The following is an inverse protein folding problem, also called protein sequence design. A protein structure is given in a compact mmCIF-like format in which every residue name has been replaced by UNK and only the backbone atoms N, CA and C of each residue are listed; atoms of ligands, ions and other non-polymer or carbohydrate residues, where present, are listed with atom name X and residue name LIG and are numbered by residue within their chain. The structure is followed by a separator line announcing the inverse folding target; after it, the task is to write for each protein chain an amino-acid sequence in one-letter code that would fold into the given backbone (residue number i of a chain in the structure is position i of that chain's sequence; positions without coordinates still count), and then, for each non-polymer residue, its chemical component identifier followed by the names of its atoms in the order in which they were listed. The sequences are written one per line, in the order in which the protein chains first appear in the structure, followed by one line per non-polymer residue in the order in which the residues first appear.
data_IF_942624542764
#
_entry.id   IF_942624542764
#
_cell.length_a   1.000
_cell.length_b   1.000
_cell.length_c   1.000
_cell.angle_alpha   90.00
_cell.angle_beta   90.00
_cell.angle_gamma   90.00
#
_symmetry.space_group_name_H-M   'P 1'
#
loop_
_entity.id
_entity.type
_entity.pdbx_description
1 polymer ?
#
# COMPACT_ATOMS: atom_id res chain seq x y z
N UNK A 1 -5.57 -4.92 25.41
CA UNK A 1 -5.16 -6.46 24.95
C UNK A 1 -6.54 -6.42 23.58
N UNK A 2 -5.87 -6.49 22.42
CA UNK A 2 -6.73 -6.31 21.11
C UNK A 2 -7.36 -7.50 20.76
N UNK A 3 -8.65 -7.71 20.63
CA UNK A 3 -9.04 -8.97 20.26
C UNK A 3 -9.58 -8.49 18.99
N UNK A 4 -10.03 -9.84 17.98
CA UNK A 4 -10.30 -9.78 16.45
C UNK A 4 -12.09 -9.45 16.79
N UNK A 5 -12.13 -8.48 16.18
CA UNK A 5 -13.63 -8.47 16.05
C UNK A 5 -14.23 -9.50 14.91
N UNK A 6 -13.35 -10.00 13.81
CA UNK A 6 -14.14 -10.57 12.84
C UNK A 6 -12.68 -11.60 12.03
N UNK A 7 -12.69 -12.46 11.56
CA UNK A 7 -11.85 -13.31 10.90
C UNK A 7 -12.88 -13.75 9.01
N UNK A 8 -12.17 -13.10 8.08
CA UNK A 8 -12.77 -13.13 6.75
C UNK A 8 -12.24 -13.67 5.85
N UNK A 9 -12.94 -14.06 5.34
CA UNK A 9 -11.62 -15.35 3.90
C UNK A 9 -12.96 -14.74 2.73
N UNK A 10 -12.43 -13.97 1.80
CA UNK A 10 -12.72 -13.45 0.58
C UNK A 10 -12.29 -14.41 -0.55
N UNK A 11 -12.70 -14.57 -1.80
CA UNK A 11 -12.45 -15.31 -2.89
C UNK A 11 -11.94 -14.62 -3.89
N UNK A 12 -11.21 -13.92 -4.86
CA UNK A 12 -11.52 -13.39 -5.58
C UNK A 12 -11.17 -14.24 -7.40
N UNK A 13 -12.57 -14.21 -8.03
CA UNK A 13 -12.91 -14.29 -8.92
C UNK A 13 -11.39 -14.59 -10.02
N UNK A 14 -10.93 -15.74 -10.62
CA UNK A 14 -10.00 -15.44 -11.93
C UNK A 14 -10.55 -14.86 -12.75
N UNK A 15 -11.38 -14.31 -12.94
CA UNK A 15 -11.86 -13.34 -14.18
C UNK A 15 -11.30 -12.02 -13.84
N UNK A 16 -10.77 -11.95 -12.69
CA UNK A 16 -10.86 -10.29 -12.00
C UNK A 16 -9.57 -10.50 -12.64
N UNK A 17 -8.44 -11.76 -12.07
CA UNK A 17 -6.82 -12.19 -11.70
C UNK A 17 -6.73 -12.95 -12.44
N UNK A 18 -6.73 -13.17 -13.70
CA UNK A 18 -6.04 -14.64 -14.70
C UNK A 18 -4.30 -15.17 -14.33
N UNK A 19 -3.75 -14.02 -14.20
CA UNK A 19 -2.36 -14.60 -14.20
C UNK A 19 -2.03 -13.97 -12.65
N UNK A 20 -1.85 -14.42 -11.61
CA UNK A 20 -2.19 -13.72 -10.23
C UNK A 20 0.17 -13.91 -10.43
N UNK A 21 0.71 -12.82 -9.93
CA UNK A 21 1.90 -12.68 -9.57
C UNK A 21 2.20 -13.46 -8.82
N UNK A 22 3.80 -14.11 -8.83
CA UNK A 22 4.27 -15.63 -7.95
C UNK A 22 4.10 -14.01 -6.35
N UNK A 23 4.01 -14.91 -5.15
CA UNK A 23 4.20 -13.97 -3.78
C UNK A 23 5.70 -14.25 -3.71
N UNK A 24 5.97 -13.04 -2.86
CA UNK A 24 7.65 -12.73 -2.62
C UNK A 24 7.19 -12.60 -1.17
N UNK A 25 8.32 -12.82 -0.81
CA UNK A 25 8.49 -12.45 0.89
C UNK A 25 8.38 -11.70 1.48
N UNK A 26 8.76 -10.68 0.71
CA UNK A 26 8.73 -9.21 1.44
C UNK A 26 7.75 -7.97 0.98
N UNK A 27 7.31 -8.90 0.07
CA UNK A 27 6.35 -7.79 -0.94
C UNK A 27 5.07 -7.24 -0.34
N UNK A 28 4.96 -6.01 -0.37
CA UNK A 28 3.98 -5.19 0.72
C UNK A 28 2.83 -4.95 -0.66
N UNK A 29 2.26 -5.85 -1.74
CA UNK A 29 1.23 -5.92 -2.61
C UNK A 29 0.07 -5.91 -2.04
N UNK A 30 -0.46 -5.42 -1.01
CA UNK A 30 -1.62 -5.51 -0.31
C UNK A 30 -1.49 -4.40 0.84
N UNK A 31 -2.77 -3.78 0.62
CA UNK A 31 -3.15 -2.65 1.23
C UNK A 31 -4.20 -2.58 1.55
N UNK A 32 -5.03 -2.15 3.05
CA UNK A 32 -6.36 -2.04 3.09
C UNK A 32 -7.24 -0.75 3.59
N UNK A 33 -8.19 -0.62 3.39
CA UNK A 33 -8.82 0.73 4.10
C UNK A 33 -10.15 0.07 4.55
N UNK A 34 -10.60 0.45 6.08
CA UNK A 34 -12.30 0.39 6.22
C UNK A 34 -13.02 1.37 6.32
N UNK A 35 -13.65 1.22 5.37
CA UNK A 35 -15.17 2.15 5.56
C UNK A 35 -16.02 2.89 7.15
N UNK A 36 -15.50 4.00 7.24
CA UNK A 36 -16.24 4.47 8.29
C UNK A 36 -17.31 3.75 9.24
N UNK A 37 -18.10 2.75 8.49
CA UNK A 37 -19.55 2.61 9.52
C UNK A 37 -18.70 0.77 9.73
N UNK A 38 -17.34 0.62 8.92
CA UNK A 38 -17.13 -0.70 9.50
C UNK A 38 -18.01 -1.63 8.88
N UNK A 39 -19.19 -1.74 8.22
CA UNK A 39 -19.44 -2.37 7.20
C UNK A 39 -18.68 -3.03 6.21
N UNK A 40 -18.11 -2.14 5.64
CA UNK A 40 -16.97 -2.55 4.37
C UNK A 40 -16.11 -2.43 4.78
N UNK A 41 -14.59 -3.35 3.92
CA UNK A 41 -13.78 -2.73 3.92
C UNK A 41 -13.53 -3.02 2.02
N UNK A 42 -12.46 -2.04 1.72
CA UNK A 42 -11.90 -2.00 0.32
C UNK A 42 -10.44 -2.31 0.60
N UNK A 43 -9.77 -3.41 0.14
CA UNK A 43 -8.77 -4.24 -0.47
C UNK A 43 -8.15 -3.46 -1.92
N UNK A 44 -6.98 -3.22 -1.59
CA UNK A 44 -6.13 -2.75 -2.87
C UNK A 44 -5.21 -3.51 -2.85
N UNK A 45 -4.95 -4.59 -4.34
CA UNK A 45 -3.93 -5.71 -4.23
C UNK A 45 -3.67 -5.43 -5.64
N UNK A 46 -1.84 -5.69 -5.93
CA UNK A 46 -1.03 -5.39 -6.84
C UNK A 46 -0.64 -7.08 -7.16
N UNK A 47 -0.53 -6.58 -8.46
CA UNK A 47 -0.27 -8.45 -9.48
C UNK A 47 0.45 -7.74 -10.50
N UNK A 48 1.64 -8.31 -10.96
CA UNK A 48 2.10 -7.94 -11.74
C UNK A 48 2.40 -6.12 -11.80
N UNK A 49 1.90 -5.86 -13.25
CA UNK A 49 2.45 -4.20 -13.28
C UNK A 49 0.32 -3.10 -13.21
N UNK A 50 -0.40 -4.29 -12.36
CA UNK A 50 -1.51 -3.81 -12.34
C UNK A 50 -2.30 -3.70 -10.57
N UNK A 51 -3.49 -2.71 -10.45
CA UNK A 51 -3.50 -2.56 -9.37
C UNK A 51 -5.18 -3.20 -9.22
N UNK A 52 -5.61 -3.56 -8.17
CA UNK A 52 -7.22 -4.21 -7.81
C UNK A 52 -7.78 -3.61 -6.96
N UNK A 53 -8.78 -2.91 -6.86
CA UNK A 53 -9.68 -3.40 -5.83
C UNK A 53 -10.56 -4.06 -5.61
N UNK A 54 -10.94 -4.76 -4.33
CA UNK A 54 -12.36 -5.81 -3.96
C UNK A 54 -12.69 -4.71 -2.73
N UNK A 55 -13.79 -4.90 -2.77
CA UNK A 55 -14.96 -4.12 -1.39
C UNK A 55 -15.21 -5.35 -0.82
N UNK A 56 -14.99 -5.98 0.23
CA UNK A 56 -15.48 -6.68 1.07
C UNK A 56 -16.37 -6.47 2.41
N UNK A 57 -17.83 -6.89 2.16
CA UNK A 57 -18.72 -6.87 2.90
C UNK A 57 -17.77 -7.54 5.02
N UNK A 58 -18.46 -6.69 5.03
CA UNK A 58 -17.88 -6.84 6.91
C UNK A 58 -19.35 -6.98 7.76
N UNK A 59 -20.95 -7.37 7.45
CA UNK A 59 -21.36 -7.42 7.93
C UNK A 59 -22.00 -8.52 8.33
N UNK A 60 -22.40 -8.47 9.71
CA UNK A 60 -22.57 -9.72 10.71
C UNK A 60 -21.26 -9.92 11.25
N UNK A 61 -20.96 -9.28 11.98
CA UNK A 61 -19.05 -8.85 12.92
C UNK A 61 -19.40 -10.14 13.87
N UNK A 62 -19.22 -11.32 13.72
CA UNK A 62 -19.15 -12.14 14.86
C UNK A 62 -17.69 -13.42 14.98
N UNK A 63 -17.54 -13.42 15.58
CA UNK A 63 -15.99 -14.48 16.01
C UNK A 63 -16.48 -15.82 15.91
N UNK A 64 -16.13 -16.68 15.21
CA UNK A 64 -15.97 -18.13 15.22
C UNK A 64 -14.59 -18.46 15.79
N UNK A 65 -14.85 -19.37 17.29
CA UNK A 65 -13.46 -20.13 17.67
C UNK A 65 -13.36 -21.29 17.76
N UNK A 66 -12.80 -21.93 17.23
CA UNK A 66 -12.42 -23.42 16.71
C UNK A 66 -12.07 -24.08 18.29
N UNK A 67 -11.13 -25.39 18.20
CA UNK A 67 -10.77 -25.83 19.06
C UNK A 67 -9.18 -25.01 19.53
N UNK A 68 -8.93 -24.40 20.83
CA UNK A 68 -7.34 -24.29 21.20
C UNK A 68 -7.66 -22.60 20.84
N UNK A 69 -9.32 -22.05 20.79
CA UNK A 69 -9.63 -20.50 20.49
C UNK A 69 -8.80 -20.08 19.17
N UNK A 70 -8.71 -21.25 18.34
CA UNK A 70 -8.06 -20.92 16.90
C UNK A 70 -8.91 -20.05 16.05
N UNK A 71 -9.53 -19.39 15.72
CA UNK A 71 -9.63 -18.44 14.74
C UNK A 71 -10.56 -19.27 13.39
N UNK A 72 -12.11 -18.79 12.95
CA UNK A 72 -12.36 -19.81 12.06
C UNK A 72 -12.72 -18.53 11.12
N UNK A 73 -12.15 -18.57 10.10
CA UNK A 73 -12.43 -17.71 9.12
C UNK A 73 -14.07 -17.63 8.29
N UNK A 74 -15.02 -17.03 8.59
CA UNK A 74 -16.05 -17.18 8.10
C UNK A 74 -15.89 -16.47 6.42
N UNK A 75 -16.20 -17.07 5.60
CA UNK A 75 -16.39 -17.06 3.70
C UNK A 75 -17.45 -15.37 3.80
N UNK A 76 -16.30 -14.23 3.30
CA UNK A 76 -17.23 -13.15 3.04
C UNK A 76 -17.32 -12.55 1.75
N UNK A 77 -18.27 -11.96 1.64
CA UNK A 77 -18.92 -11.20 -0.28
C UNK A 77 -18.50 -10.62 -0.50
N UNK A 78 -17.70 -10.62 -1.62
CA UNK A 78 -17.01 -9.82 -2.62
C UNK A 78 -18.52 -8.32 -3.01
N UNK A 79 -18.42 -7.39 -2.86
CA UNK A 79 -19.71 -6.78 -3.30
C UNK A 79 -19.36 -5.73 -4.63
N UNK A 80 -17.95 -5.41 -5.00
CA UNK A 80 -17.23 -5.08 -5.58
C UNK A 80 -16.03 -5.09 -5.95
N UNK A 81 -15.54 -5.88 -7.24
CA UNK A 81 -14.55 -6.23 -7.72
C UNK A 81 -13.54 -5.11 -9.32
N UNK A 82 -12.83 -4.66 -9.13
CA UNK A 82 -12.36 -3.78 -10.38
C UNK A 82 -10.95 -3.62 -10.30
N UNK A 83 -10.46 -3.50 -11.74
CA UNK A 83 -9.11 -2.83 -12.08
C UNK A 83 -8.83 -1.36 -12.04
N UNK A 84 -7.71 -0.64 -11.07
CA UNK A 84 -7.04 0.26 -10.96
C UNK A 84 -6.84 0.60 -12.12
N UNK A 85 -6.90 1.70 -12.86
CA UNK A 85 -6.22 1.55 -14.36
C UNK A 85 -5.40 3.09 -14.09
N UNK A 86 -5.39 3.85 -13.17
CA UNK A 86 -4.46 5.14 -13.05
C UNK A 86 -3.09 4.95 -12.55
N UNK A 87 -2.74 3.46 -11.81
CA UNK A 87 -1.44 3.63 -12.13
C UNK A 87 -0.91 2.60 -12.95
N UNK A 88 0.01 3.16 -14.45
CA UNK A 88 0.49 2.77 -15.62
C UNK A 88 1.79 2.31 -15.60
N UNK A 89 2.17 1.30 -14.27
CA UNK A 89 3.34 1.10 -14.16
C UNK A 89 3.85 0.06 -15.46
N UNK A 90 5.11 -0.02 -15.29
CA UNK A 90 5.47 -0.80 -17.08
C UNK A 90 6.33 -2.13 -16.40
N UNK A 91 6.42 -2.31 -15.24
CA UNK A 91 7.23 -2.93 -14.27
C UNK A 91 6.45 -3.45 -13.35
N UNK A 92 6.63 -4.86 -12.70
CA UNK A 92 6.36 -5.76 -11.62
C UNK A 92 6.16 -4.49 -10.37
N UNK A 93 4.52 -4.25 -10.07
CA UNK A 93 4.56 -3.61 -8.92
C UNK A 93 5.22 -4.64 -7.70
N UNK A 94 6.04 -3.81 -6.66
CA UNK A 94 6.44 -4.47 -5.48
C UNK A 94 5.92 -4.03 -4.44
N UNK A 95 5.41 -2.91 -4.30
CA UNK A 95 4.62 -2.50 -2.51
C UNK A 95 3.81 -1.44 -3.58
N UNK A 96 2.82 -1.46 -2.63
CA UNK A 96 1.69 0.01 -2.21
C UNK A 96 1.57 -0.05 -0.58
N UNK A 97 1.10 1.49 -0.50
CA UNK A 97 0.79 1.91 0.30
C UNK A 97 -0.56 2.92 0.69
N UNK A 98 -1.06 3.20 1.39
CA UNK A 98 -2.65 3.72 1.63
C UNK A 98 -2.39 4.94 2.70
N UNK A 99 -2.61 5.84 2.42
CA UNK A 99 -3.17 6.93 3.81
C UNK A 99 -4.20 7.57 3.81
N UNK A 100 -4.86 8.07 4.61
CA UNK A 100 -6.53 8.45 4.71
C UNK A 100 -6.12 10.11 4.76
N UNK A 101 -6.67 10.86 4.09
CA UNK A 101 -5.93 12.10 3.75
C UNK A 101 -7.48 13.31 4.32
N UNK A 102 -8.96 12.82 4.23
CA UNK A 102 -9.82 13.83 5.15
C UNK A 102 -10.71 13.09 5.30
N UNK A 103 -10.72 13.17 6.57
CA UNK A 103 -11.95 12.29 7.56
C UNK A 103 -12.80 11.44 6.79
N UNK A 104 -12.13 10.29 6.07
CA UNK A 104 -12.65 8.91 5.78
C UNK A 104 -13.09 9.31 4.43
N UNK A 105 -13.15 10.37 3.61
CA UNK A 105 -13.62 10.65 2.34
C UNK A 105 -12.80 10.26 1.08
N UNK A 106 -11.38 10.29 1.14
CA UNK A 106 -10.22 10.19 0.26
C UNK A 106 -9.37 9.58 1.13
N UNK A 107 -8.43 8.97 0.30
CA UNK A 107 -6.98 8.26 0.43
C UNK A 107 -6.01 8.05 -0.91
N UNK A 108 -4.73 8.23 -0.45
CA UNK A 108 -4.12 8.38 -1.52
C UNK A 108 -3.03 6.90 -1.53
N UNK A 109 -3.55 6.55 -2.62
CA UNK A 109 -2.98 5.41 -2.75
C UNK A 109 -1.46 5.25 -3.42
N UNK A 110 -0.21 4.94 -3.20
CA UNK A 110 0.38 4.98 -3.68
C UNK A 110 1.22 3.22 -4.19
N UNK A 111 2.04 3.43 -5.17
CA UNK A 111 2.16 2.22 -6.00
C UNK A 111 3.65 2.51 -6.29
N UNK A 112 4.49 1.15 -6.25
CA UNK A 112 6.19 1.34 -6.50
C UNK A 112 6.22 0.02 -7.71
N UNK A 113 7.07 0.22 -8.64
CA UNK A 113 7.41 -0.47 -9.25
C UNK A 113 8.87 -1.61 -8.79
N UNK A 114 9.07 -2.45 -9.61
CA UNK A 114 10.62 -3.27 -9.63
C UNK A 114 11.81 -2.37 -9.50
N UNK A 115 11.65 -1.45 -10.35
CA UNK A 115 12.33 -0.25 -10.62
C UNK A 115 12.86 1.26 -9.71
N UNK A 116 11.58 1.45 -8.80
CA UNK A 116 11.88 2.12 -7.85
C UNK A 116 10.79 3.48 -8.33
N UNK A 117 10.40 3.22 -9.82
CA UNK A 117 9.30 3.98 -10.01
C UNK A 117 7.60 4.33 -9.40
N UNK A 118 7.98 5.56 -8.88
CA UNK A 118 6.47 6.02 -7.49
C UNK A 118 5.46 6.12 -8.78
N UNK A 119 4.07 5.97 -8.49
CA UNK A 119 3.04 6.77 -8.98
C UNK A 119 1.97 6.69 -7.31
N UNK A 120 1.46 7.58 -7.45
CA UNK A 120 0.52 8.08 -6.49
C UNK A 120 -0.42 8.89 -6.94
N UNK A 121 -2.11 8.08 -6.78
CA UNK A 121 -3.44 8.41 -6.89
C UNK A 121 -4.23 9.00 -5.91
N UNK A 122 -5.18 9.72 -6.11
CA UNK A 122 -5.92 10.29 -5.21
C UNK A 122 -7.16 9.19 -5.38
N UNK A 123 -7.55 8.40 -4.68
CA UNK A 123 -9.32 7.89 -4.32
C UNK A 123 -10.16 8.31 -3.86
N UNK A 124 -11.65 8.91 -4.19
CA UNK A 124 -12.65 9.23 -3.26
C UNK A 124 -12.89 8.11 -2.68
N UNK A 125 -14.27 8.18 -1.86
CA UNK A 125 -14.94 6.86 -0.46
C UNK A 125 -16.00 6.07 -1.85
N UNK A 126 -15.87 6.52 -2.85
CA UNK A 126 -16.32 5.39 -3.77
C UNK A 126 -15.11 4.75 -4.42
N UNK A 127 -13.67 4.71 -4.13
CA UNK A 127 -12.59 4.37 -4.50
C UNK A 127 -12.30 4.46 -5.89
N UNK A 128 -12.81 5.18 -6.69
CA UNK A 128 -12.58 5.68 -7.91
C UNK A 128 -11.20 7.56 -7.84
N UNK A 129 -10.85 7.37 -9.05
CA UNK A 129 -9.70 8.63 -9.18
C UNK A 129 -10.67 9.62 -9.16
N UNK A 130 -10.13 10.59 -8.11
CA UNK A 130 -10.56 12.04 -8.29
C UNK A 130 -9.83 12.69 -9.69
N UNK A 131 -10.11 12.56 -10.49
CA UNK A 131 -8.86 13.40 -11.76
C UNK A 131 -8.62 14.65 -11.46
N UNK A 132 -7.61 14.95 -11.10
CA UNK A 132 -6.77 15.85 -10.63
C UNK A 132 -5.78 16.09 -9.64
N UNK A 133 -5.42 15.17 -8.89
CA UNK A 133 -4.03 15.04 -7.67
C UNK A 133 -3.13 13.64 -7.73
N UNK A 134 -3.26 13.24 -9.02
CA UNK A 134 -2.39 12.02 -9.04
C UNK A 134 -0.85 12.61 -10.05
N UNK A 135 -0.05 11.96 -9.33
CA UNK A 135 1.26 12.18 -9.43
C UNK A 135 2.33 10.79 -9.55
N UNK A 136 3.41 11.52 -10.46
CA UNK A 136 4.49 10.14 -10.76
C UNK A 136 5.56 10.81 -10.64
N UNK A 137 6.64 9.57 -9.65
CA UNK A 137 8.45 10.07 -9.43
C UNK A 137 8.95 8.87 -9.89
N UNK A 138 9.71 9.33 -10.70
CA UNK A 138 10.61 8.46 -11.43
C UNK A 138 11.74 8.54 -10.57
N UNK A 139 13.11 7.02 -10.38
CA UNK A 139 14.03 7.47 -9.29
C UNK A 139 15.04 8.45 -10.57
N UNK A 140 15.81 9.06 -9.19
CA UNK A 140 16.96 9.56 -9.43
C UNK A 140 18.14 9.29 -10.82
N UNK A 141 18.13 8.03 -10.72
CA UNK A 141 19.06 7.46 -11.66
C UNK A 141 18.15 7.02 -12.18
N UNK A 142 17.16 7.94 -13.24
CA UNK A 142 16.07 7.12 -14.16
C UNK A 142 16.15 5.54 -14.27
N UNK A 143 16.03 4.66 -13.27
CA UNK A 143 15.57 3.36 -13.43
C UNK A 143 16.61 2.62 -14.15
N UNK A 144 17.96 3.32 -14.47
CA UNK A 144 19.14 2.69 -14.68
C UNK A 144 19.28 1.17 -13.82
N UNK A 145 19.62 -0.12 -14.56
CA UNK A 145 19.94 -0.75 -14.30
C UNK A 145 18.52 -2.44 -13.67
N UNK A 146 19.03 -3.25 -13.11
CA UNK A 146 18.36 -4.27 -13.08
C UNK A 146 17.02 -4.35 -12.07
N UNK A 147 15.73 -4.62 -12.41
CA UNK A 147 14.81 -4.75 -11.39
C UNK A 147 15.10 -5.33 -10.09
N UNK A 148 14.45 -4.77 -9.26
CA UNK A 148 14.58 -5.18 -7.51
C UNK A 148 13.68 -5.31 -7.00
N UNK A 149 13.93 -5.95 -6.17
CA UNK A 149 12.67 -5.27 -4.59
C UNK A 149 12.78 -3.73 -4.52
N UNK A 150 11.30 -3.00 -4.39
CA UNK A 150 11.28 -1.78 -3.83
C UNK A 150 9.87 -1.58 -2.97
N UNK A 151 10.08 -0.42 -1.68
CA UNK A 151 9.15 -0.39 -0.91
C UNK A 151 8.70 0.88 -0.99
N UNK A 152 7.40 1.36 -0.26
CA UNK A 152 6.85 2.64 -0.27
C UNK A 152 6.25 2.50 1.17
N UNK A 153 6.52 4.12 1.72
CA UNK A 153 5.60 4.36 3.06
C UNK A 153 5.39 6.22 2.88
N UNK A 154 4.01 6.17 3.09
CA UNK A 154 3.81 7.83 3.37
C UNK A 154 4.03 8.26 4.30
N UNK A 155 4.56 9.74 4.86
CA UNK A 155 4.32 10.12 5.98
C UNK A 155 3.17 10.56 6.54
N UNK A 156 3.37 10.05 7.73
CA UNK A 156 2.16 10.34 9.42
C UNK A 156 1.87 11.75 9.37
N UNK A 157 2.32 12.83 9.20
CA UNK A 157 1.98 14.26 8.79
C UNK A 157 1.83 15.09 7.76
N UNK A 158 2.60 14.51 6.64
CA UNK A 158 2.24 15.32 5.43
C UNK A 158 2.11 14.02 4.06
N UNK A 159 0.94 14.23 3.70
CA UNK A 159 0.63 12.79 2.91
C UNK A 159 1.05 13.01 1.76
N UNK A 160 1.63 14.12 1.42
CA UNK A 160 2.23 14.73 -0.02
C UNK A 160 3.79 14.19 0.34
N UNK A 161 4.17 13.66 1.10
CA UNK A 161 5.68 13.44 1.24
C UNK A 161 5.45 11.63 1.33
N UNK A 162 6.74 11.32 0.48
CA UNK A 162 6.66 9.68 0.47
C UNK A 162 8.08 9.31 0.46
N UNK A 163 8.16 8.12 1.13
CA UNK A 163 9.78 7.10 1.28
C UNK A 163 9.50 6.24 0.01
N UNK A 164 10.66 5.86 -0.92
CA UNK A 164 10.75 4.88 -1.64
C UNK A 164 11.88 4.35 -1.42
N UNK A 165 11.71 3.10 -1.01
CA UNK A 165 13.08 2.29 -1.10
C UNK A 165 13.16 1.21 -2.72
N UNK A 166 14.33 1.18 -2.75
CA UNK A 166 14.62 0.29 -4.07
C UNK A 166 15.89 -0.14 -3.85
N UNK A 167 16.38 -1.02 -5.04
CA UNK A 167 17.92 -1.70 -5.07
C UNK A 167 18.14 -2.91 -3.83
N UNK A 168 16.72 -3.72 -3.20
CA UNK A 168 16.74 -4.39 -2.17
C UNK A 168 17.17 -3.43 -1.07
N UNK A 169 16.36 -2.44 -0.95
CA UNK A 169 16.68 -1.50 0.02
C UNK A 169 18.34 -1.11 0.52
N UNK A 170 19.08 -1.17 -0.88
CA UNK A 170 20.23 -0.10 -1.06
C UNK A 170 20.34 1.09 -1.04
N UNK A 171 19.23 2.16 -1.50
CA UNK A 171 18.74 3.27 -1.56
C UNK A 171 17.12 3.49 -1.02
N UNK A 172 17.02 5.12 -0.19
CA UNK A 172 15.96 5.33 0.20
C UNK A 172 15.87 6.77 -0.66
N UNK A 173 14.92 7.11 -1.78
CA UNK A 173 14.33 8.06 -2.01
C UNK A 173 13.13 8.78 -1.43
N UNK A 174 13.46 10.42 -0.78
CA UNK A 174 12.32 10.93 -0.14
C UNK A 174 11.86 11.90 -1.14
N UNK A 175 10.85 11.89 -1.60
CA UNK A 175 9.83 12.90 -2.12
C UNK A 175 8.60 13.78 -1.61
N UNK A 176 8.78 14.89 -1.76
CA UNK A 176 7.24 15.58 -1.75
C UNK A 176 6.83 15.92 -3.11
N UNK A 177 5.51 15.54 -3.24
CA UNK A 177 4.76 15.08 -4.45
C UNK A 177 6.24 14.25 -5.69
N UNK A 178 6.12 14.92 -6.71
CA UNK A 178 6.89 14.77 -7.74
C UNK A 178 8.35 15.25 -7.57
N UNK A 179 8.71 15.93 -6.83
CA UNK A 179 9.88 16.39 -6.10
C UNK A 179 10.73 15.66 -5.34
N UNK A 180 11.91 15.20 -5.82
CA UNK A 180 13.01 14.43 -5.01
C UNK A 180 13.67 15.77 -4.22
N UNK A 181 13.49 15.12 -2.81
CA UNK A 181 14.07 16.00 -2.01
C UNK A 181 15.54 15.22 -1.52
N UNK A 182 15.97 13.76 -0.89
CA UNK A 182 17.12 13.19 -0.60
C UNK A 182 17.03 12.06 -0.56
N UNK A 183 18.08 11.43 -1.23
CA UNK A 183 18.27 10.10 -0.95
C UNK A 183 19.32 9.64 0.03
N UNK A 184 19.13 8.66 0.81
CA UNK A 184 19.91 7.64 1.81
C UNK A 184 20.68 6.60 1.08
N UNK A 185 21.52 6.61 1.40
CA UNK A 185 21.87 5.05 1.52
C UNK A 185 21.90 4.03 2.65
N UNK A 186 21.64 3.19 2.67
CA UNK A 186 21.26 2.36 3.52
C UNK A 186 22.56 1.07 3.38
N UNK A 187 23.24 0.73 4.57
CA UNK A 187 24.54 -0.32 4.72
C UNK A 187 23.23 -1.15 5.33
N UNK A 188 22.30 -1.48 5.88
CA UNK A 188 21.49 -3.03 6.35
C UNK A 188 20.50 -3.31 5.56
N UNK A 189 20.38 -2.90 4.52
CA UNK A 189 19.03 -3.41 4.15
C UNK A 189 17.93 -3.83 4.47
N UNK A 190 17.20 -2.61 5.18
CA UNK A 190 16.10 -3.01 5.58
C UNK A 190 14.70 -3.53 5.16
N UNK A 191 14.42 -4.11 5.79
CA UNK A 191 13.14 -4.44 5.42
C UNK A 191 11.83 -4.28 5.13
N UNK A 192 11.74 -2.77 6.19
CA UNK A 192 10.76 -2.31 5.95
C UNK A 192 10.80 -1.10 6.30
N UNK A 193 10.29 0.11 5.99
CA UNK A 193 10.46 1.51 6.52
C UNK A 193 9.28 2.47 7.14
N UNK A 194 8.91 3.06 7.54
CA UNK A 194 8.91 3.91 8.27
C UNK A 194 8.69 5.47 8.61
N UNK A 195 7.82 6.37 8.45
CA UNK A 195 7.80 7.92 8.97
C UNK A 195 7.14 7.64 10.40
N UNK A 196 8.17 8.44 11.19
CA UNK A 196 8.16 8.93 12.61
C UNK A 196 7.51 10.15 13.05
N UNK A 197 6.61 10.41 13.42
CA UNK A 197 5.92 11.61 13.82
C UNK A 197 6.71 12.08 15.55
N UNK A 198 7.09 12.60 15.44
CA UNK A 198 7.99 13.07 17.07
C UNK A 198 6.92 14.20 17.43
N UNK A 199 6.45 13.60 18.82
CA UNK A 199 5.07 14.70 19.85
C UNK A 199 6.55 15.13 20.53
N UNK A 200 7.15 16.38 19.59
CA UNK A 200 7.82 17.52 19.76
C UNK A 200 7.90 18.57 19.45
N UNK A 201 7.23 19.59 20.01
CA UNK A 201 7.52 21.09 19.37
C UNK A 201 8.23 21.88 18.68
N UNK A 202 8.86 20.74 17.37
CA UNK A 202 10.20 21.26 16.35
C UNK A 202 10.08 20.13 15.08
N UNK A 203 9.38 20.02 13.97
CA UNK A 203 8.48 19.43 12.84
C UNK A 203 9.27 19.16 12.10
N UNK A 204 9.94 17.82 13.00
CA UNK A 204 11.06 16.85 11.80
C UNK A 204 10.08 15.90 12.18
N UNK A 205 10.13 14.73 10.61
CA UNK A 205 9.51 13.61 10.40
C UNK A 205 10.81 12.99 10.19
N UNK A 206 11.04 11.78 10.85
CA UNK A 206 12.01 10.97 11.06
C UNK A 206 11.88 9.44 10.15
N UNK A 207 12.89 9.35 9.57
CA UNK A 207 12.61 7.96 8.93
C UNK A 207 13.19 6.62 9.39
N UNK A 208 12.98 5.94 9.94
CA UNK A 208 12.86 4.52 10.75
C UNK A 208 13.23 3.41 9.46
N UNK A 209 14.18 2.20 9.57
CA UNK A 209 14.26 1.50 8.82
C UNK A 209 14.36 0.37 9.64
N UNK A 210 14.00 -0.99 9.85
CA UNK A 210 13.86 -2.26 10.55
C UNK A 210 14.52 -3.27 9.67
N UNK A 211 15.87 -3.85 10.28
CA UNK A 211 16.16 -5.12 9.75
C UNK A 211 15.96 -6.68 10.49
N UNK A 212 15.58 -7.56 9.51
CA UNK A 212 15.21 -9.08 10.25
C UNK A 212 16.63 -9.44 10.69
#
# INVERSE_FOLDING_TARGET
MVEAKSLRKAVISPSLLQNPSPANLQSTRLALHVNGERSSCSVYIASGCRLYRIDISMEDSFVIKGKESLLIPVQAQITHASLIDRCPHRSEIQSIALVDVDNDTSSILGSVDSYGHLIVSRMDATGTDVDRLSYSALPRDCAIGEGSWAGICFSTIHWSTAAVARSFCKSIDVYDQDIHIRSLRTLLYPTSLSFFAKFNLWGGAFLYSSCH
#
